data_IF_295527510834
#
_entry.id   IF_295527510834
#
_cell.length_a   1.000
_cell.length_b   1.000
_cell.length_c   1.000
_cell.angle_alpha   90.00
_cell.angle_beta   90.00
_cell.angle_gamma   90.00
#
_symmetry.space_group_name_H-M   'P 1'
#
loop_
_entity.id
_entity.type
_entity.pdbx_description
1 polymer ?
#
# COMPACT_ATOMS: atom_id res chain seq x y z
N UNK A 1 -27.95 -11.36 3.75
CA UNK A 1 -26.73 -11.04 3.77
C UNK A 1 -25.70 -10.38 2.35
N UNK A 2 -26.07 -9.41 2.09
CA UNK A 2 -25.14 -8.69 0.58
C UNK A 2 -23.35 -8.62 1.11
N UNK A 3 -22.58 -9.58 0.62
CA UNK A 3 -21.40 -9.77 0.51
C UNK A 3 -20.93 -8.54 -0.98
N UNK A 4 -20.57 -7.38 -0.16
CA UNK A 4 -20.02 -6.34 -1.08
C UNK A 4 -18.36 -6.20 -1.21
N UNK A 5 -18.09 -7.11 -2.42
CA UNK A 5 -17.05 -7.34 -2.33
C UNK A 5 -16.37 -5.74 -3.38
N UNK A 6 -15.67 -4.99 -2.26
CA UNK A 6 -15.30 -4.42 -3.10
C UNK A 6 -13.52 -4.43 -3.54
N UNK A 7 -13.53 -4.95 -4.34
CA UNK A 7 -12.90 -4.55 -5.50
C UNK A 7 -12.40 -3.39 -6.20
N UNK A 8 -11.72 -2.49 -5.91
CA UNK A 8 -11.70 -1.18 -6.33
C UNK A 8 -11.30 -1.31 -7.83
N UNK A 9 -11.36 -1.36 -9.46
CA UNK A 9 -11.30 -1.38 -10.14
C UNK A 9 -10.10 -0.08 -10.30
N UNK A 10 -9.13 -0.95 -11.81
CA UNK A 10 -8.12 0.38 -11.62
C UNK A 10 -8.86 1.31 -12.71
N UNK A 11 -8.76 2.15 -12.15
CA UNK A 11 -9.57 3.33 -13.01
C UNK A 11 -10.98 3.98 -12.10
N UNK A 12 -10.86 3.41 -11.31
CA UNK A 12 -11.63 3.82 -9.87
C UNK A 12 -11.34 4.73 -8.85
N UNK A 13 -10.79 5.96 -8.79
CA UNK A 13 -10.63 7.02 -7.54
C UNK A 13 -11.41 6.57 -6.50
N UNK A 14 -11.09 6.72 -5.48
CA UNK A 14 -12.27 6.55 -4.08
C UNK A 14 -13.10 8.21 -4.35
N UNK A 15 -14.08 7.78 -3.68
CA UNK A 15 -15.25 8.60 -3.81
C UNK A 15 -15.30 9.97 -3.30
N UNK A 16 -14.50 10.83 -3.58
CA UNK A 16 -14.35 12.36 -3.13
C UNK A 16 -14.99 12.81 -1.19
N UNK A 17 -16.02 12.40 -1.21
CA UNK A 17 -16.75 12.06 -0.07
C UNK A 17 -16.30 11.07 0.93
N UNK A 18 -15.29 10.37 0.90
CA UNK A 18 -14.73 9.44 1.81
C UNK A 18 -13.55 10.70 2.65
N UNK A 19 -12.94 11.47 2.34
CA UNK A 19 -12.02 12.56 2.46
C UNK A 19 -12.54 13.45 3.30
N UNK A 20 -13.19 13.12 4.07
CA UNK A 20 -14.28 14.00 5.37
C UNK A 20 -13.09 13.81 6.39
N UNK A 21 -13.67 14.19 7.83
CA UNK A 21 -13.59 13.97 8.85
C UNK A 21 -13.59 12.12 9.29
N UNK A 22 -12.66 11.98 9.95
CA UNK A 22 -13.63 9.87 10.01
C UNK A 22 -13.00 9.53 9.14
N UNK A 23 -12.48 9.94 7.69
CA UNK A 23 -12.39 9.30 6.69
C UNK A 23 -10.69 9.20 5.96
N UNK A 24 -10.71 9.13 4.65
CA UNK A 24 -9.08 9.20 4.29
C UNK A 24 -8.54 10.29 4.53
N UNK A 25 -6.93 9.94 4.63
CA UNK A 25 -6.27 11.50 4.58
C UNK A 25 -5.91 11.83 3.62
N UNK A 26 -5.71 13.13 3.06
CA UNK A 26 -5.53 13.40 1.88
C UNK A 26 -3.74 13.84 1.23
N UNK A 27 -3.20 12.69 0.94
CA UNK A 27 -1.99 12.78 0.66
C UNK A 27 -1.23 12.85 -0.75
N UNK A 28 -0.22 13.63 -0.72
CA UNK A 28 0.48 14.51 -1.89
C UNK A 28 1.39 13.60 -1.94
N UNK A 29 2.28 13.64 -3.29
CA UNK A 29 3.77 13.76 -3.47
C UNK A 29 4.71 14.50 -3.02
N UNK A 30 5.67 14.19 -2.08
CA UNK A 30 6.69 15.05 -1.40
C UNK A 30 6.18 15.12 -0.06
N UNK A 31 4.67 14.70 0.47
CA UNK A 31 4.33 14.95 1.72
C UNK A 31 5.49 13.87 2.86
N UNK A 32 5.82 14.60 3.78
CA UNK A 32 7.00 13.66 4.74
C UNK A 32 5.87 12.91 6.00
N UNK A 33 6.29 11.94 5.99
CA UNK A 33 5.57 11.24 7.33
C UNK A 33 6.91 10.71 8.41
N UNK A 34 5.89 10.77 9.94
CA UNK A 34 7.11 10.63 10.87
C UNK A 34 8.52 11.37 10.80
N UNK A 35 8.02 12.23 10.56
CA UNK A 35 9.56 13.84 10.96
C UNK A 35 10.20 13.68 9.93
N UNK A 36 9.73 13.36 8.93
CA UNK A 36 10.03 13.36 7.16
C UNK A 36 10.66 12.03 6.42
N UNK A 37 11.10 11.21 7.83
CA UNK A 37 11.69 9.79 7.57
C UNK A 37 10.88 9.44 6.44
N UNK A 38 9.64 9.41 6.12
CA UNK A 38 8.70 8.27 4.77
C UNK A 38 8.15 9.74 4.07
N UNK A 39 8.81 9.87 2.74
CA UNK A 39 8.70 10.73 1.87
C UNK A 39 7.42 9.98 0.63
N UNK A 40 6.34 10.19 0.78
CA UNK A 40 5.46 9.48 -0.02
C UNK A 40 5.97 10.16 -1.58
N UNK A 41 5.55 9.24 -2.70
CA UNK A 41 6.30 9.24 -3.73
C UNK A 41 5.27 9.46 -4.80
N UNK A 42 4.37 7.90 -4.36
CA UNK A 42 2.83 7.66 -5.46
C UNK A 42 2.40 6.44 -4.84
N UNK A 43 0.68 7.23 -5.08
CA UNK A 43 -0.32 5.90 -4.40
C UNK A 43 -0.08 4.46 -5.39
N UNK A 44 -0.12 3.11 -4.74
CA UNK A 44 -0.12 2.13 -4.93
C UNK A 44 -1.48 1.36 -4.87
N UNK A 45 -2.33 2.02 -4.20
CA UNK A 45 -3.88 1.20 -4.13
C UNK A 45 -4.86 2.18 -3.10
N UNK A 46 -5.61 1.45 -2.89
CA UNK A 46 -6.80 2.12 -1.63
C UNK A 46 -7.93 1.30 -1.85
N UNK A 47 -8.31 0.83 -0.50
CA UNK A 47 -9.36 0.28 -0.50
C UNK A 47 -10.55 0.78 0.78
N UNK A 48 -11.28 0.28 1.54
CA UNK A 48 -12.55 0.20 1.91
C UNK A 48 -11.80 1.23 3.32
N UNK A 49 -10.94 1.05 3.60
CA UNK A 49 -10.33 1.19 5.49
C UNK A 49 -8.97 2.00 4.92
N UNK A 50 -8.27 1.68 3.89
CA UNK A 50 -6.88 2.80 4.07
C UNK A 50 -6.45 2.98 2.42
N UNK A 51 -5.62 4.13 2.75
CA UNK A 51 -4.70 4.00 1.37
C UNK A 51 -3.19 3.36 1.39
N UNK A 52 -3.20 3.14 0.21
CA UNK A 52 -1.24 2.71 0.49
C UNK A 52 -0.53 3.56 -0.41
N UNK A 53 0.38 3.77 -0.37
CA UNK A 53 1.47 4.58 -1.00
C UNK A 53 2.73 4.09 -0.66
N UNK A 54 3.31 4.44 -1.93
CA UNK A 54 4.79 4.04 -2.24
C UNK A 54 5.43 5.30 -1.61
N UNK A 55 6.14 5.15 -0.22
CA UNK A 55 7.30 5.84 -0.19
C UNK A 55 8.67 5.86 0.33
N UNK A 56 9.47 6.65 0.16
CA UNK A 56 10.88 6.62 0.26
C UNK A 56 11.55 6.96 1.94
N UNK A 57 12.20 5.69 2.48
CA UNK A 57 12.15 5.75 3.72
C UNK A 57 14.03 6.43 3.79
N UNK A 58 14.12 7.77 4.22
CA UNK A 58 14.84 8.39 3.80
C UNK A 58 16.42 8.19 5.06
N UNK A 59 16.22 7.28 6.04
CA UNK A 59 17.14 6.67 6.98
C UNK A 59 17.61 5.25 6.47
N UNK A 60 17.30 4.74 6.08
CA UNK A 60 17.81 3.06 5.09
C UNK A 60 17.70 3.30 3.33
N UNK A 61 17.46 4.56 3.34
CA UNK A 61 17.95 4.95 1.67
C UNK A 61 16.88 4.23 1.05
N UNK A 62 15.91 3.28 1.30
CA UNK A 62 14.97 2.00 0.55
C UNK A 62 13.10 2.52 0.22
N UNK A 63 12.89 1.83 -0.61
CA UNK A 63 11.52 1.63 -0.70
C UNK A 63 10.24 1.21 -0.10
N UNK A 64 9.45 1.68 0.76
CA UNK A 64 8.73 1.16 1.75
C UNK A 64 7.02 1.20 1.04
N UNK A 65 6.40 0.41 1.13
CA UNK A 65 4.91 0.52 1.24
C UNK A 65 4.06 1.36 2.49
N UNK A 66 3.64 2.53 2.18
CA UNK A 66 3.01 3.44 3.62
C UNK A 66 1.34 2.98 3.44
N UNK A 67 1.02 2.12 4.11
CA UNK A 67 -0.33 1.93 4.49
C UNK A 67 -1.28 3.05 5.51
N UNK A 68 -2.07 3.69 4.94
CA UNK A 68 -2.39 5.49 6.17
C UNK A 68 -4.04 4.53 6.19
N UNK A 69 -4.64 4.62 7.44
CA UNK A 69 -5.79 4.09 7.99
C UNK A 69 -6.66 5.29 8.01
N UNK A 70 -8.14 4.99 7.69
CA UNK A 70 -9.12 5.94 7.58
C UNK A 70 -8.93 6.61 9.16
N UNK A 71 -9.43 7.32 9.75
CA UNK A 71 -9.10 8.51 10.90
C UNK A 71 -10.35 8.02 12.20
N UNK A 72 -11.58 7.13 11.59
CA UNK A 72 -12.81 7.07 12.03
C UNK A 72 -12.31 6.01 13.55
N UNK A 73 -12.75 6.33 14.76
CA UNK A 73 -12.24 5.17 16.11
C UNK A 73 -12.78 3.95 15.59
N UNK A 74 -14.13 3.95 15.17
CA UNK A 74 -14.43 2.16 14.60
C UNK A 74 -13.38 1.27 13.69
N UNK A 75 -12.76 2.20 13.12
CA UNK A 75 -11.40 1.53 12.37
C UNK A 75 -10.35 1.47 13.42
N UNK A 76 -10.00 2.01 14.09
CA UNK A 76 -8.69 1.78 15.09
C UNK A 76 -8.28 0.31 15.66
N UNK A 77 -9.28 0.00 16.15
CA UNK A 77 -9.07 -1.33 16.35
C UNK A 77 -8.98 -2.38 15.58
N UNK A 78 -9.49 -2.81 14.51
CA UNK A 78 -8.97 -3.54 13.41
C UNK A 78 -7.45 -2.88 13.38
N UNK A 79 -6.93 -2.15 12.93
CA UNK A 79 -6.02 -1.35 12.50
C UNK A 79 -5.01 -2.18 13.19
N UNK A 80 -5.19 -1.61 15.10
CA UNK A 80 -3.85 -2.25 15.78
C UNK A 80 -4.18 -3.57 16.35
N UNK A 81 -4.93 -4.30 15.68
CA UNK A 81 -4.61 -6.01 15.80
C UNK A 81 -4.03 -6.37 14.33
N UNK A 82 -4.03 -5.23 13.39
CA UNK A 82 -3.40 -5.86 12.45
C UNK A 82 -1.84 -5.41 12.52
N UNK A 83 -1.82 -4.42 12.87
CA UNK A 83 -0.03 -3.89 13.62
C UNK A 83 0.28 -4.94 14.67
N UNK A 84 -0.27 -5.31 15.32
CA UNK A 84 -0.27 -6.65 16.17
C UNK A 84 0.18 -8.09 15.80
N UNK A 85 -0.71 -7.61 15.10
CA UNK A 85 -0.46 -9.46 14.01
C UNK A 85 0.67 -9.70 12.97
N UNK A 86 1.20 -8.30 12.67
CA UNK A 86 1.95 -8.28 11.42
C UNK A 86 3.39 -8.05 12.23
N UNK A 87 3.51 -7.50 13.63
CA UNK A 87 4.35 -7.08 14.53
C UNK A 87 4.87 -8.87 14.79
N UNK A 88 4.12 -9.80 15.43
CA UNK A 88 4.45 -11.00 16.00
C UNK A 88 4.76 -11.56 14.65
N UNK A 89 4.71 -11.42 13.42
CA UNK A 89 5.13 -12.21 12.13
C UNK A 89 6.10 -11.73 11.97
N UNK A 90 6.60 -10.74 12.08
CA UNK A 90 7.92 -10.02 11.53
C UNK A 90 9.06 -10.35 12.46
N UNK A 91 8.56 -10.38 14.08
CA UNK A 91 9.34 -10.71 15.45
C UNK A 91 9.81 -12.60 15.61
N UNK A 92 9.25 -12.86 15.03
CA UNK A 92 8.94 -14.05 14.62
C UNK A 92 10.72 -15.10 13.57
N UNK A 93 10.19 -14.10 12.03
CA UNK A 93 10.79 -14.41 11.31
C UNK A 93 11.81 -13.40 10.83
N UNK A 94 12.86 -13.15 12.18
CA UNK A 94 14.23 -12.14 11.39
C UNK A 94 14.55 -12.20 10.14
N UNK A 95 14.59 -13.57 9.88
CA UNK A 95 16.20 -14.07 8.43
C UNK A 95 14.55 -13.77 7.33
N UNK A 96 13.65 -13.37 7.42
CA UNK A 96 12.50 -12.82 6.50
C UNK A 96 12.79 -14.33 5.42
N UNK A 97 12.20 -15.18 5.64
CA UNK A 97 11.62 -16.38 5.20
C UNK A 97 11.05 -17.24 5.02
N UNK A 98 9.78 -16.45 5.40
CA UNK A 98 8.56 -17.26 5.83
C UNK A 98 7.43 -16.83 4.78
N UNK A 99 7.83 -16.08 4.13
CA UNK A 99 6.44 -15.48 3.11
C UNK A 99 5.15 -14.85 3.53
N UNK A 100 5.58 -14.29 4.49
CA UNK A 100 4.72 -13.29 5.19
C UNK A 100 5.37 -12.25 5.12
N UNK A 101 4.58 -10.59 4.53
CA UNK A 101 5.00 -9.08 4.45
C UNK A 101 5.49 -9.19 5.63
N UNK A 102 6.58 -8.17 5.89
CA UNK A 102 6.74 -7.48 7.11
C UNK A 102 6.69 -6.05 7.66
N UNK A 103 6.17 -5.81 8.81
CA UNK A 103 5.92 -4.75 9.24
C UNK A 103 7.27 -4.08 9.70
N UNK A 104 7.48 -3.00 9.19
CA UNK A 104 8.83 -2.14 9.44
C UNK A 104 8.40 -1.17 10.58
N UNK A 105 7.68 -0.51 10.58
CA UNK A 105 7.44 0.57 11.57
C UNK A 105 6.57 0.68 11.85
N UNK A 106 5.27 1.72 12.58
CA UNK A 106 4.18 1.95 12.81
C UNK A 106 4.11 3.44 13.72
N UNK A 107 3.07 4.07 13.04
CA UNK A 107 2.87 5.58 13.80
C UNK A 107 1.49 6.20 13.83
N UNK A 108 1.28 7.59 14.46
CA UNK A 108 0.24 7.87 14.21
C UNK A 108 0.48 9.06 13.67
N UNK A 109 -0.42 9.22 12.58
CA UNK A 109 -0.04 10.44 11.96
C UNK A 109 -1.68 11.41 11.81
N UNK A 110 -1.24 12.70 12.76
CA UNK A 110 -2.53 13.87 12.60
C UNK A 110 -2.65 14.64 11.38
N UNK A 111 -3.73 14.32 10.41
CA UNK A 111 -3.94 14.98 9.44
C UNK A 111 -5.33 16.05 9.99
N UNK A 112 -6.04 16.70 8.61
CA UNK A 112 -7.13 17.58 8.78
C UNK A 112 -8.65 16.67 8.85
N UNK A 113 -8.15 15.62 8.23
CA UNK A 113 -9.47 14.54 9.04
C UNK A 113 -9.23 13.31 10.46
N UNK A 114 -8.29 14.04 11.11
CA UNK A 114 -8.04 13.34 12.38
C UNK A 114 -6.70 12.36 12.64
N UNK A 115 -6.90 11.24 13.51
CA UNK A 115 -5.69 10.67 13.83
C UNK A 115 -5.56 9.32 13.38
N UNK A 116 -4.90 9.21 12.00
CA UNK A 116 -4.40 8.03 11.04
C UNK A 116 -3.37 7.07 11.76
N UNK A 117 -3.69 5.94 11.65
CA UNK A 117 -2.70 5.13 12.52
C UNK A 117 -2.08 4.30 10.73
N UNK A 118 -0.68 4.62 10.45
CA UNK A 118 0.16 4.71 9.50
C UNK A 118 1.17 3.27 10.18
N UNK A 119 0.74 2.40 9.06
CA UNK A 119 1.70 1.02 8.79
C UNK A 119 2.58 1.41 7.70
N UNK A 120 3.85 1.26 8.00
CA UNK A 120 5.28 1.08 6.99
C UNK A 120 5.52 -0.58 6.81
N UNK A 121 4.75 -1.35 5.58
CA UNK A 121 5.71 -2.35 5.16
C UNK A 121 6.45 -2.37 4.43
N UNK A 122 7.11 -3.67 4.09
CA UNK A 122 8.31 -3.80 2.65
C UNK A 122 7.63 -3.57 1.40
N UNK A 123 7.94 -3.11 0.53
CA UNK A 123 8.01 -2.79 -0.86
C UNK A 123 7.64 -4.17 -1.50
N UNK A 124 6.25 -4.57 -1.93
CA UNK A 124 6.36 -5.79 -2.51
C UNK A 124 5.62 -5.32 -4.07
N UNK A 125 5.91 -6.47 -4.61
CA UNK A 125 5.19 -6.34 -6.46
C UNK A 125 3.40 -5.89 -6.21
N UNK A 126 3.01 -6.33 -7.51
CA UNK A 126 2.01 -6.49 -7.74
C UNK A 126 1.00 -7.72 -7.40
N UNK A 127 -0.21 -7.58 -7.12
CA UNK A 127 -1.04 -8.76 -6.40
C UNK A 127 -1.28 -9.87 -7.53
N UNK A 128 -1.13 -11.09 -7.14
CA UNK A 128 -1.77 -12.40 -7.77
C UNK A 128 -3.14 -11.97 -8.99
N UNK A 129 -3.91 -11.29 -8.23
CA UNK A 129 -5.25 -10.84 -8.80
C UNK A 129 -4.57 -10.26 -10.21
N UNK A 130 -3.66 -9.32 -10.04
CA UNK A 130 -3.35 -8.52 -11.19
C UNK A 130 -2.79 -8.84 -12.34
N UNK A 131 -1.51 -10.06 -11.60
CA UNK A 131 -1.05 -11.18 -12.87
C UNK A 131 -2.07 -12.03 -13.44
N UNK A 132 -3.27 -12.08 -12.72
CA UNK A 132 -4.09 -13.13 -13.39
C UNK A 132 -5.20 -12.40 -14.71
N UNK A 133 -4.92 -10.97 -14.36
CA UNK A 133 -5.67 -10.10 -15.10
C UNK A 133 -5.17 -10.22 -16.50
N UNK A 134 -3.68 -9.33 -15.81
CA UNK A 134 -2.69 -9.22 -16.96
C UNK A 134 -2.09 -10.15 -17.72
N UNK A 135 -2.67 -11.60 -17.69
CA UNK A 135 -2.69 -12.78 -18.75
C UNK A 135 -3.91 -12.94 -19.34
N UNK A 136 -5.04 -11.92 -19.25
CA UNK A 136 -6.06 -12.21 -19.75
C UNK A 136 -7.30 -13.66 -18.99
N UNK A 137 -6.36 -13.83 -17.96
CA UNK A 137 -7.23 -14.71 -17.31
C UNK A 137 -7.01 -16.23 -17.64
N UNK A 138 -5.92 -16.11 -19.24
CA UNK A 138 -5.41 -17.83 -19.38
C UNK A 138 -4.99 -18.93 -18.80
N UNK A 139 -4.67 -18.59 -17.24
CA UNK A 139 -3.96 -19.25 -16.22
C UNK A 139 -2.43 -19.10 -16.42
N UNK A 140 -1.26 -19.11 -15.11
CA UNK A 140 -0.30 -19.73 -15.31
C UNK A 140 0.62 -20.93 -15.58
N UNK A 141 1.95 -20.58 -16.14
CA UNK A 141 2.92 -21.60 -16.39
C UNK A 141 2.60 -22.40 -15.09
N UNK A 142 2.55 -23.57 -14.93
CA UNK A 142 2.58 -25.02 -14.01
C UNK A 142 3.47 -24.84 -13.27
N UNK A 143 5.23 -24.52 -13.50
CA UNK A 143 6.07 -24.17 -12.51
C UNK A 143 5.65 -22.92 -11.80
N UNK A 144 5.44 -21.85 -12.00
CA UNK A 144 5.05 -20.43 -11.40
C UNK A 144 3.95 -20.98 -10.38
N UNK A 145 3.02 -21.31 -10.94
CA UNK A 145 1.77 -22.11 -10.02
C UNK A 145 2.78 -22.57 -8.59
N UNK A 146 3.78 -23.61 -9.49
CA UNK A 146 4.25 -24.15 -8.06
C UNK A 146 4.91 -23.19 -7.15
N UNK A 147 5.68 -22.82 -7.42
CA UNK A 147 6.01 -21.75 -6.88
C UNK A 147 5.71 -20.80 -6.29
N UNK A 148 4.82 -20.22 -6.43
CA UNK A 148 3.29 -19.46 -5.66
C UNK A 148 2.64 -20.02 -4.72
N UNK A 149 2.01 -21.34 -5.22
CA UNK A 149 1.88 -22.25 -3.79
C UNK A 149 2.87 -22.41 -3.03
N UNK A 150 3.91 -22.75 -2.72
CA UNK A 150 4.95 -23.01 -2.32
C UNK A 150 5.36 -21.67 -1.23
N UNK A 151 5.22 -20.89 -1.19
CA UNK A 151 5.37 -19.97 -0.39
C UNK A 151 3.96 -19.22 0.10
N UNK A 152 2.56 -19.60 -0.51
CA UNK A 152 1.63 -19.70 0.07
C UNK A 152 1.73 -20.52 1.48
N UNK A 153 2.14 -21.91 1.21
CA UNK A 153 2.25 -22.80 2.26
C UNK A 153 3.36 -22.72 3.18
N UNK A 154 4.46 -22.20 2.52
CA UNK A 154 5.37 -21.97 3.60
C UNK A 154 5.04 -20.64 4.67
N UNK A 155 4.21 -19.79 4.44
CA UNK A 155 3.68 -18.49 5.06
C UNK A 155 2.64 -19.23 6.08
N UNK A 156 1.35 -20.58 5.29
CA UNK A 156 0.58 -20.79 6.23
C UNK A 156 1.08 -21.51 7.00
N UNK A 157 2.01 -22.62 6.86
CA UNK A 157 2.49 -23.10 7.79
C UNK A 157 3.62 -22.30 8.88
N UNK A 158 4.03 -21.17 8.75
CA UNK A 158 4.31 -21.01 9.72
C UNK A 158 3.61 -19.92 10.70
N UNK A 159 2.31 -18.94 10.03
CA UNK A 159 1.25 -18.40 11.17
C UNK A 159 0.86 -19.29 11.58
N UNK A 160 0.18 -20.81 11.41
CA UNK A 160 -0.63 -21.66 11.78
C UNK A 160 0.72 -22.62 12.90
N UNK A 161 1.81 -22.65 12.82
CA UNK A 161 2.05 -24.13 13.55
C UNK A 161 3.36 -23.36 14.71
N UNK A 162 3.95 -22.23 14.24
CA UNK A 162 4.88 -20.86 14.97
C UNK A 162 4.14 -20.06 15.58
N UNK A 163 3.06 -19.29 15.14
CA UNK A 163 2.40 -18.81 15.58
C UNK A 163 0.97 -18.50 16.37
N UNK A 164 0.67 -19.39 16.11
CA UNK A 164 -1.13 -19.92 16.03
C UNK A 164 -2.08 -18.73 15.97
N UNK A 165 -1.82 -18.14 14.71
CA UNK A 165 -2.38 -17.36 13.63
C UNK A 165 -3.26 -17.91 12.20
N UNK A 166 -4.67 -17.44 11.89
CA UNK A 166 -5.28 -17.49 11.55
C UNK A 166 -4.92 -16.51 10.39
N UNK A 167 -4.73 -16.56 8.96
CA UNK A 167 -5.42 -15.53 8.01
C UNK A 167 -6.61 -15.42 7.82
N UNK A 168 -7.54 -15.89 7.79
CA UNK A 168 -8.83 -15.91 7.58
C UNK A 168 -9.36 -15.27 6.23
N UNK A 169 -8.62 -14.30 5.55
CA UNK A 169 -8.87 -13.88 4.55
C UNK A 169 -7.98 -14.40 2.66
N UNK A 170 -7.66 -15.29 2.95
CA UNK A 170 -6.51 -15.73 1.71
C UNK A 170 -7.09 -15.78 0.29
N UNK A 171 -6.91 -14.85 -0.65
CA UNK A 171 -7.38 -14.89 -1.98
C UNK A 171 -6.25 -14.08 -2.73
N UNK A 172 -6.29 -13.90 -4.10
CA UNK A 172 -5.32 -13.27 -4.98
C UNK A 172 -5.17 -12.03 -4.82
N UNK A 173 -5.80 -11.28 -4.37
CA UNK A 173 -5.60 -9.93 -4.01
C UNK A 173 -5.07 -9.86 -3.14
N UNK A 174 -4.46 -11.15 -1.70
CA UNK A 174 -3.77 -10.35 -0.61
C UNK A 174 -2.20 -11.57 -0.82
N UNK A 175 -2.33 -12.13 -1.75
CA UNK A 175 -0.66 -12.64 -2.27
C UNK A 175 -0.42 -11.86 -3.30
N UNK A 176 0.79 -11.08 -3.00
CA UNK A 176 1.95 -9.97 -3.60
C UNK A 176 3.23 -10.72 -3.83
N UNK A 177 3.56 -10.06 -5.54
CA UNK A 177 5.05 -10.60 -5.71
C UNK A 177 5.67 -9.93 -5.52
N UNK A 178 7.07 -10.51 -5.35
CA UNK A 178 8.56 -9.83 -4.76
C UNK A 178 9.04 -8.56 -5.95
N UNK A 179 8.22 -8.90 -6.97
CA UNK A 179 8.44 -7.48 -8.14
C UNK A 179 7.13 -7.85 -8.76
N UNK A 180 7.28 -6.30 -9.60
CA UNK A 180 5.74 -5.76 -10.50
C UNK A 180 6.51 -6.20 -11.76
N UNK A 181 5.35 -6.53 -12.23
CA UNK A 181 4.45 -7.18 -13.40
C UNK A 181 5.70 -6.72 -14.35
N UNK A 182 5.45 -5.25 -14.68
CA UNK A 182 6.25 -4.00 -14.92
C UNK A 182 7.35 -3.53 -14.72
N UNK A 183 8.27 -4.40 -15.32
CA UNK A 183 9.67 -3.56 -14.71
C UNK A 183 9.99 -2.13 -14.62
N UNK A 184 9.08 -1.44 -15.22
CA UNK A 184 9.83 0.06 -15.22
C UNK A 184 8.99 0.89 -14.33
N UNK A 185 7.96 0.34 -13.53
CA UNK A 185 6.96 0.30 -12.45
C UNK A 185 7.91 -0.14 -11.08
N UNK A 186 8.73 -0.33 -11.22
CA UNK A 186 9.69 -1.41 -9.96
C UNK A 186 10.66 -0.16 -9.26
N UNK A 187 10.54 0.52 -8.52
CA UNK A 187 10.93 1.57 -7.86
C UNK A 187 12.62 1.12 -7.62
N UNK A 188 12.74 -0.22 -6.95
CA UNK A 188 14.15 -0.68 -7.03
C UNK A 188 14.99 -1.03 -8.33
N UNK A 189 13.80 -1.45 -9.25
CA UNK A 189 14.17 -1.84 -10.60
C UNK A 189 14.89 -0.89 -11.84
N UNK A 190 13.68 0.15 -11.48
CA UNK A 190 13.57 1.00 -12.14
C UNK A 190 15.03 2.75 -12.37
N UNK A 191 15.65 2.42 -11.18
CA UNK A 191 16.95 3.61 -10.84
C UNK A 191 16.00 5.04 -10.63
N UNK A 192 14.24 4.95 -10.03
CA UNK A 192 13.59 5.93 -9.53
C UNK A 192 14.40 6.29 -8.98
N UNK A 193 14.85 7.74 -9.26
CA UNK A 193 15.43 8.82 -8.14
C UNK A 193 14.14 9.55 -7.07
N UNK A 194 14.03 9.07 -5.89
CA UNK A 194 12.96 9.81 -4.80
C UNK A 194 12.77 11.19 -5.44
N UNK A 195 11.60 11.47 -4.82
CA UNK A 195 11.00 12.67 -5.33
C UNK A 195 11.22 13.07 -3.37
N UNK A 196 12.46 13.74 -2.94
CA UNK A 196 12.53 14.60 -1.37
C UNK A 196 11.53 15.73 -0.47
N UNK A 197 11.54 16.35 -1.91
CA UNK A 197 10.62 17.99 -1.70
C UNK A 197 9.28 17.37 -2.54
N UNK A 198 8.14 18.54 -2.18
CA UNK A 198 7.11 18.52 -2.78
C UNK A 198 7.36 19.58 -3.85
N UNK A 199 7.26 19.00 -5.29
CA UNK A 199 6.50 19.89 -6.57
C UNK A 199 6.34 21.32 -6.52
N UNK A 200 7.12 22.15 -6.44
CA UNK A 200 6.53 23.54 -6.52
C UNK A 200 5.64 23.88 -7.45
N UNK A 201 4.55 24.23 -6.83
CA UNK A 201 2.98 24.84 -7.91
C UNK A 201 3.27 25.93 -8.24
N UNK A 202 3.51 25.98 -9.37
CA UNK A 202 3.92 26.70 -10.74
C UNK A 202 3.24 28.15 -10.64
N UNK A 203 3.51 29.17 -9.74
CA UNK A 203 2.78 30.07 -9.60
C UNK A 203 3.74 30.53 -10.37
N UNK A 204 3.46 31.00 -12.02
CA UNK A 204 4.07 32.07 -12.76
C UNK A 204 3.11 31.71 -14.23
N UNK A 205 2.86 32.78 -14.72
CA UNK A 205 1.44 32.48 -16.28
C UNK A 205 2.07 32.50 -17.05
N UNK A 206 1.86 31.31 -18.39
CA UNK A 206 2.80 31.76 -19.55
C UNK A 206 2.61 30.35 -20.62
N UNK A 207 1.32 30.02 -21.11
CA UNK A 207 2.07 28.42 -22.29
C UNK A 207 2.39 27.79 -22.13
N UNK A 208 2.02 26.63 -22.42
CA UNK A 208 2.16 25.33 -22.59
C UNK A 208 1.80 24.12 -21.95
N UNK A 209 0.80 23.32 -22.84
CA UNK A 209 -0.29 22.21 -21.83
C UNK A 209 0.28 21.55 -21.37
N UNK A 210 -0.24 21.94 -19.91
CA UNK A 210 -0.29 20.83 -18.81
C UNK A 210 -1.54 19.87 -18.41
N UNK A 211 -1.41 18.77 -18.64
CA UNK A 211 -2.38 17.83 -18.52
C UNK A 211 -2.72 17.94 -16.07
N UNK A 212 -3.25 19.55 -16.02
CA UNK A 212 -3.89 19.16 -14.70
C UNK A 212 -5.08 18.07 -14.27
N UNK A 213 -4.12 17.73 -12.96
CA UNK A 213 -5.55 16.65 -12.49
C UNK A 213 -7.15 17.48 -12.23
N UNK A 214 -8.09 16.92 -12.46
CA UNK A 214 -9.45 17.72 -12.64
C UNK A 214 -9.75 18.08 -11.17
N UNK A 215 -9.27 17.59 -10.20
CA UNK A 215 -8.99 17.54 -8.80
C UNK A 215 -8.30 19.27 -8.13
N UNK A 216 -7.31 19.41 -8.58
CA UNK A 216 -7.39 21.17 -8.21
C UNK A 216 -8.35 22.25 -9.09
N UNK A 217 -8.85 21.55 -10.02
CA UNK A 217 -9.96 22.97 -10.68
C UNK A 217 -11.42 23.07 -10.07
N UNK A 218 -11.93 21.99 -9.00
CA UNK A 218 -12.72 21.88 -7.93
C UNK A 218 -12.83 22.95 -6.61
N UNK A 219 -11.54 22.85 -6.26
CA UNK A 219 -11.47 23.03 -4.86
C UNK A 219 -11.06 24.89 -4.68
N UNK A 220 -11.54 25.71 -5.86
CA UNK A 220 -11.65 26.91 -5.84
C UNK A 220 -12.56 27.52 -6.07
N UNK A 221 -13.93 26.96 -5.75
CA UNK A 221 -15.21 27.44 -6.48
C UNK A 221 -16.06 27.09 -4.64
#
# INVERSE_FOLDING_TARGET
MSCSSSSGSEGEEEGFDSYRKGGYHAVRIGDPFSGGRYIAQRKLGWGQFSTVWLAYDTLTSNYVALKIQKSAQQFAQAALHEIEFLSAAADGDVANTKCVVRLIDHFKHTGPNGQHLCMVLEFLGDSLLRLIRYNRYKGLKLDKVREICRCILTGLDYLHRELGMIHSDLKPENILLCSTIDPAKDPVRSELTPILEKPEGNANGGGGGSTMNLIEKKLKR
#
